data_IF_843772634533
#
_entry.id   IF_843772634533
#
_cell.length_a   1.000
_cell.length_b   1.000
_cell.length_c   1.000
_cell.angle_alpha   90.00
_cell.angle_beta   90.00
_cell.angle_gamma   90.00
#
_symmetry.space_group_name_H-M   'P 1'
#
loop_
_entity.id
_entity.type
_entity.pdbx_description
1 polymer ?
#
# COMPACT_ATOMS: atom_id res chain seq x y z
N UNK A 1 -31.69 25.94 -3.89
CA UNK A 1 -32.28 25.76 -5.16
C UNK A 1 -33.24 24.80 -5.51
N UNK A 2 -34.12 24.85 -6.56
CA UNK A 2 -34.85 24.46 -7.35
C UNK A 2 -35.76 23.00 -6.92
N UNK A 3 -34.58 22.23 -6.67
CA UNK A 3 -34.87 20.89 -6.11
C UNK A 3 -34.07 20.35 -5.09
N UNK A 4 -34.53 21.17 -3.65
CA UNK A 4 -34.22 20.80 -2.44
C UNK A 4 -34.55 19.80 -1.26
N UNK A 5 -35.47 19.08 -2.41
CA UNK A 5 -36.32 17.79 -1.70
C UNK A 5 -36.37 16.75 -2.32
N UNK A 6 -35.19 16.98 -4.05
CA UNK A 6 -35.18 15.45 -4.40
C UNK A 6 -33.46 15.39 -4.09
N UNK A 7 -33.63 13.90 -3.52
CA UNK A 7 -31.90 13.51 -3.28
C UNK A 7 -30.99 13.60 -4.71
N UNK A 8 -30.21 14.25 -3.86
CA UNK A 8 -28.68 15.26 -4.48
C UNK A 8 -29.21 16.57 -5.81
N UNK A 9 -30.14 16.93 -5.05
CA UNK A 9 -30.50 17.61 -6.15
C UNK A 9 -31.11 17.57 -7.66
N UNK A 10 -31.68 16.35 -7.52
CA UNK A 10 -31.89 16.11 -8.82
C UNK A 10 -31.04 15.41 -9.89
N UNK A 11 -30.39 15.31 -9.46
CA UNK A 11 -28.83 14.46 -10.25
C UNK A 11 -28.49 13.58 -10.48
N UNK A 12 -28.26 13.00 -11.30
CA UNK A 12 -28.15 11.49 -11.61
C UNK A 12 -26.70 11.13 -10.92
N UNK A 13 -27.05 10.39 -10.18
CA UNK A 13 -25.60 9.61 -9.73
C UNK A 13 -25.39 7.95 -9.89
N UNK A 14 -24.28 8.16 -10.36
CA UNK A 14 -23.47 6.54 -11.11
C UNK A 14 -22.50 6.33 -10.17
N UNK A 15 -22.70 5.48 -8.98
CA UNK A 15 -21.14 4.86 -7.98
C UNK A 15 -20.80 3.42 -8.72
N UNK A 16 -19.70 3.02 -8.41
CA UNK A 16 -19.11 1.82 -8.67
C UNK A 16 -18.41 1.66 -8.06
N UNK A 17 -18.19 0.37 -7.16
CA UNK A 17 -17.35 0.26 -6.20
C UNK A 17 -17.30 -1.60 -6.02
N UNK A 18 -16.47 -1.97 -4.94
CA UNK A 18 -16.47 -3.56 -4.81
C UNK A 18 -16.40 -3.30 -3.04
N UNK A 19 -17.55 -3.43 -2.19
CA UNK A 19 -17.80 -3.57 -1.10
C UNK A 19 -16.93 -4.52 -0.11
N UNK A 20 -16.31 -5.67 -1.17
CA UNK A 20 -15.13 -6.41 -0.71
C UNK A 20 -13.93 -5.69 -0.26
N UNK A 21 -13.92 -5.00 -0.54
CA UNK A 21 -12.52 -3.82 -0.82
C UNK A 21 -12.68 -3.41 0.52
N UNK A 22 -11.47 -2.43 1.16
CA UNK A 22 -11.63 -1.86 2.48
C UNK A 22 -12.72 -0.80 2.16
N UNK A 23 -13.14 -0.60 3.97
CA UNK A 23 -14.17 0.36 4.03
C UNK A 23 -13.73 1.68 4.33
N UNK A 24 -14.60 2.91 4.82
CA UNK A 24 -14.20 3.84 5.44
C UNK A 24 -13.52 4.29 6.87
N UNK A 25 -12.15 4.70 5.98
CA UNK A 25 -11.57 4.34 7.99
C UNK A 25 -11.78 5.56 8.97
N UNK A 26 -12.55 5.08 9.85
CA UNK A 26 -13.20 5.55 10.93
C UNK A 26 -11.90 5.88 12.03
N UNK A 27 -11.59 6.99 12.55
CA UNK A 27 -10.42 7.82 13.62
C UNK A 27 -10.71 6.72 14.68
N UNK A 28 -10.31 6.01 15.73
CA UNK A 28 -10.47 5.66 16.60
C UNK A 28 -11.88 5.14 16.94
N UNK A 29 -12.78 4.63 15.39
CA UNK A 29 -13.59 4.11 15.82
C UNK A 29 -14.20 2.54 15.97
N UNK A 30 -14.65 1.62 16.23
CA UNK A 30 -15.08 0.17 16.16
C UNK A 30 -15.25 -0.54 15.18
N UNK A 31 -15.33 -1.45 15.08
CA UNK A 31 -16.43 -2.35 13.82
C UNK A 31 -17.43 -1.69 13.40
N UNK A 32 -18.65 -1.27 14.69
CA UNK A 32 -19.47 -0.99 14.23
C UNK A 32 -19.52 0.38 13.23
N UNK A 33 -19.06 1.26 14.15
CA UNK A 33 -18.80 2.84 13.48
C UNK A 33 -18.06 2.46 11.86
N UNK A 34 -17.48 1.61 11.56
CA UNK A 34 -17.02 1.44 10.02
C UNK A 34 -17.84 1.25 9.39
N UNK A 35 -18.94 0.10 9.87
CA UNK A 35 -20.12 -0.05 9.16
C UNK A 35 -20.85 1.07 9.09
N UNK A 36 -21.64 1.73 9.53
CA UNK A 36 -22.17 2.30 10.23
C UNK A 36 -22.12 3.89 9.03
N UNK A 37 -20.14 4.06 8.92
CA UNK A 37 -19.72 4.58 7.66
C UNK A 37 -19.90 4.30 6.36
N UNK A 38 -20.24 3.33 6.35
CA UNK A 38 -20.42 2.42 4.98
C UNK A 38 -21.95 2.97 4.19
N UNK A 39 -21.43 3.24 2.62
CA UNK A 39 -22.40 3.52 2.00
C UNK A 39 -24.15 2.86 1.95
N UNK A 40 -23.73 1.55 2.51
CA UNK A 40 -24.92 0.86 2.92
C UNK A 40 -25.64 0.81 3.81
N UNK A 41 -25.02 1.35 4.91
CA UNK A 41 -25.91 1.93 6.05
C UNK A 41 -26.57 3.77 5.56
N UNK A 42 -26.14 3.93 5.22
CA UNK A 42 -27.00 5.13 4.56
C UNK A 42 -28.16 5.03 4.47
N UNK A 43 -29.19 5.99 4.70
CA UNK A 43 -30.84 6.57 4.21
C UNK A 43 -30.71 6.84 3.17
N UNK A 44 -29.61 7.32 2.03
CA UNK A 44 -29.90 6.98 0.68
C UNK A 44 -29.78 6.32 0.06
N UNK A 45 -29.24 4.73 0.82
CA UNK A 45 -28.79 3.74 0.44
C UNK A 45 -29.94 2.95 -0.95
N UNK A 46 -30.99 3.11 -0.56
CA UNK A 46 -32.53 3.00 -0.75
C UNK A 46 -33.14 3.38 -2.07
N UNK A 47 -32.35 4.53 -2.30
CA UNK A 47 -32.72 5.06 -4.04
C UNK A 47 -31.45 4.91 -5.00
N UNK A 48 -30.70 4.08 -4.86
CA UNK A 48 -30.02 3.23 -5.35
C UNK A 48 -30.24 1.82 -5.89
N UNK A 49 -30.69 1.93 -7.35
CA UNK A 49 -30.61 0.46 -8.32
C UNK A 49 -29.37 -0.42 -8.38
N UNK A 50 -29.26 -1.66 -7.42
CA UNK A 50 -28.68 -2.01 -7.70
C UNK A 50 -28.05 -2.91 -9.07
N UNK A 51 -26.57 -2.78 -9.62
CA UNK A 51 -26.33 -3.91 -10.83
C UNK A 51 -25.19 -4.04 -10.48
N UNK A 52 -25.13 -5.40 -11.01
CA UNK A 52 -23.77 -6.26 -10.36
C UNK A 52 -23.18 -6.72 -11.72
N UNK A 53 -21.78 -6.68 -11.74
CA UNK A 53 -21.21 -7.21 -12.47
C UNK A 53 -20.62 -8.47 -12.43
N UNK A 54 -20.98 -9.53 -13.53
CA UNK A 54 -21.07 -10.67 -13.14
C UNK A 54 -19.88 -11.29 -13.59
N UNK A 55 -19.45 -10.89 -15.17
CA UNK A 55 -18.63 -11.65 -15.96
C UNK A 55 -17.29 -10.56 -16.15
N UNK A 56 -16.21 -11.59 -15.66
CA UNK A 56 -15.29 -11.36 -15.59
C UNK A 56 -14.25 -11.14 -16.86
N UNK A 57 -14.49 -10.14 -17.68
CA UNK A 57 -13.59 -10.02 -18.69
C UNK A 57 -11.97 -10.36 -18.62
N UNK A 58 -11.37 -10.54 -17.84
CA UNK A 58 -9.63 -11.19 -17.55
C UNK A 58 -9.74 -12.59 -18.12
N UNK A 59 -11.10 -13.20 -17.59
CA UNK A 59 -11.02 -14.72 -17.88
C UNK A 59 -11.15 -14.64 -19.22
N UNK A 60 -12.22 -14.45 -19.79
CA UNK A 60 -12.86 -14.04 -21.57
C UNK A 60 -11.28 -13.80 -22.54
N UNK A 61 -11.04 -12.73 -22.09
CA UNK A 61 -9.53 -12.05 -22.79
C UNK A 61 -8.65 -13.19 -22.90
N UNK A 62 -8.94 -14.35 -21.85
CA UNK A 62 -7.41 -15.69 -21.87
C UNK A 62 -7.18 -16.04 -23.42
N UNK A 63 -5.92 -16.16 -23.55
CA UNK A 63 -5.16 -16.73 -24.67
C UNK A 63 -5.72 -18.00 -24.84
N UNK A 64 -6.11 -18.76 -24.20
CA UNK A 64 -6.03 -20.32 -23.85
C UNK A 64 -6.86 -20.99 -22.61
N UNK A 65 -7.83 -22.08 -23.04
CA UNK A 65 -8.73 -22.90 -21.93
C UNK A 65 -8.12 -23.00 -20.69
N UNK A 66 -6.98 -23.35 -20.86
CA UNK A 66 -6.04 -23.51 -19.33
C UNK A 66 -5.62 -22.23 -18.25
N UNK A 67 -5.24 -21.34 -19.48
CA UNK A 67 -5.16 -19.77 -18.60
C UNK A 67 -6.66 -18.92 -18.46
N UNK A 68 -7.35 -19.51 -18.85
CA UNK A 68 -9.06 -18.60 -18.65
C UNK A 68 -9.50 -19.96 -17.24
N UNK A 69 -9.28 -21.06 -17.31
CA UNK A 69 -9.41 -22.05 -16.09
C UNK A 69 -8.61 -22.03 -14.82
N UNK A 70 -7.47 -21.01 -14.78
CA UNK A 70 -6.32 -20.68 -13.99
C UNK A 70 -7.09 -19.41 -13.17
N UNK A 71 -7.26 -18.66 -14.75
CA UNK A 71 -7.83 -17.10 -13.63
C UNK A 71 -9.30 -17.30 -13.35
N UNK A 72 -9.89 -18.20 -13.32
CA UNK A 72 -11.05 -18.34 -13.40
C UNK A 72 -11.02 -18.80 -11.65
N UNK A 73 -10.38 -20.30 -11.68
CA UNK A 73 -10.19 -20.80 -10.36
C UNK A 73 -9.60 -19.76 -9.06
N UNK A 74 -8.46 -18.52 -9.66
CA UNK A 74 -7.93 -17.35 -8.97
C UNK A 74 -9.23 -16.90 -8.72
N UNK A 75 -9.83 -16.31 -9.27
CA UNK A 75 -11.12 -15.23 -8.93
C UNK A 75 -12.00 -16.00 -8.01
N UNK A 76 -12.45 -17.16 -8.56
CA UNK A 76 -12.99 -18.13 -7.55
C UNK A 76 -12.26 -17.58 -5.95
N UNK A 77 -11.31 -18.36 -5.89
CA UNK A 77 -10.62 -17.83 -4.61
C UNK A 77 -11.03 -16.49 -3.65
N UNK A 78 -10.30 -15.72 -5.03
CA UNK A 78 -10.81 -14.16 -4.51
C UNK A 78 -11.79 -13.80 -4.08
N UNK A 79 -12.91 -13.98 -4.37
CA UNK A 79 -14.79 -14.33 -3.97
C UNK A 79 -14.80 -14.59 -2.89
N UNK A 80 -14.33 -16.10 -2.80
CA UNK A 80 -14.32 -16.57 -1.56
C UNK A 80 -13.36 -15.75 0.05
N UNK A 81 -12.34 -15.41 -0.57
CA UNK A 81 -11.50 -14.64 0.36
C UNK A 81 -12.70 -13.45 1.06
N UNK A 82 -13.01 -12.75 0.14
CA UNK A 82 -13.43 -10.98 0.00
C UNK A 82 -14.48 -11.11 0.72
N UNK A 83 -15.67 -12.12 0.64
CA UNK A 83 -17.06 -12.60 1.21
C UNK A 83 -16.90 -13.39 2.30
N UNK A 84 -15.78 -14.24 2.84
CA UNK A 84 -15.59 -14.78 3.91
C UNK A 84 -15.94 -16.09 4.00
N UNK A 85 -16.37 -16.30 2.70
CA UNK A 85 -16.86 -17.61 1.94
C UNK A 85 -15.76 -19.34 2.19
N UNK A 86 -14.47 -18.65 2.40
CA UNK A 86 -13.88 -19.59 2.37
C UNK A 86 -13.55 -20.91 3.41
N UNK A 87 -12.89 -21.37 3.12
CA UNK A 87 -12.98 -23.04 3.86
C UNK A 87 -12.31 -22.58 5.12
N UNK A 88 -13.02 -23.16 6.60
CA UNK A 88 -12.88 -22.69 7.86
C UNK A 88 -11.93 -23.84 8.37
N UNK A 89 -10.57 -23.41 9.23
CA UNK A 89 -9.93 -24.05 9.37
C UNK A 89 -10.49 -24.67 10.83
N UNK A 90 -10.80 -25.92 11.19
CA UNK A 90 -11.21 -26.62 12.53
C UNK A 90 -10.65 -26.05 13.71
N UNK A 91 -9.49 -25.51 13.46
CA UNK A 91 -8.43 -25.74 14.55
C UNK A 91 -8.53 -23.88 14.76
N UNK A 92 -8.69 -23.04 14.21
CA UNK A 92 -8.95 -21.59 13.98
C UNK A 92 -10.03 -20.91 14.07
N UNK A 93 -10.86 -21.47 13.17
CA UNK A 93 -12.54 -20.56 12.58
C UNK A 93 -12.06 -20.02 11.45
N UNK A 94 -13.17 -19.53 11.79
CA UNK A 94 -13.87 -18.36 10.13
C UNK A 94 -12.96 -17.10 9.97
N UNK A 95 -12.17 -16.75 10.58
CA UNK A 95 -11.59 -15.36 10.88
C UNK A 95 -10.68 -15.82 10.07
N UNK A 96 -9.81 -16.90 9.45
CA UNK A 96 -8.64 -17.54 9.05
C UNK A 96 -8.81 -17.77 7.68
N UNK A 97 -7.82 -17.42 6.73
CA UNK A 97 -8.04 -18.11 6.09
C UNK A 97 -6.61 -19.01 5.23
N UNK A 98 -6.50 -19.90 4.90
CA UNK A 98 -5.42 -20.47 4.29
C UNK A 98 -4.76 -19.79 2.85
N UNK A 99 -4.04 -19.06 3.10
CA UNK A 99 -2.91 -19.05 1.72
C UNK A 99 -2.25 -20.14 1.20
N UNK A 100 -2.65 -20.73 -0.26
CA UNK A 100 -1.77 -21.88 -0.45
C UNK A 100 -0.48 -21.90 -0.44
N UNK A 101 0.30 -23.15 -0.63
CA UNK A 101 1.84 -23.10 -0.57
C UNK A 101 2.38 -22.22 -1.98
N UNK A 102 1.56 -22.44 -3.36
CA UNK A 102 2.50 -22.05 -4.53
C UNK A 102 2.54 -20.40 -4.62
N UNK A 103 1.63 -19.95 -3.34
CA UNK A 103 1.38 -18.76 -3.27
C UNK A 103 2.68 -17.83 -2.26
N UNK A 104 3.30 -19.40 -1.34
CA UNK A 104 4.03 -18.39 -0.55
C UNK A 104 5.50 -18.23 -0.71
N UNK A 105 6.70 -17.42 0.12
CA UNK A 105 7.69 -18.25 -0.38
C UNK A 105 8.30 -18.54 0.88
N UNK A 106 8.84 -19.79 0.80
CA UNK A 106 9.06 -20.32 2.13
C UNK A 106 10.21 -19.47 3.21
N UNK A 107 9.79 -19.11 4.74
CA UNK A 107 10.50 -18.58 5.65
C UNK A 107 11.28 -20.16 6.58
N UNK A 108 11.34 -21.20 6.12
CA UNK A 108 11.68 -22.80 6.71
C UNK A 108 13.09 -22.63 6.09
N UNK A 109 13.96 -22.16 6.41
CA UNK A 109 15.54 -23.27 6.96
C UNK A 109 16.09 -22.76 7.92
N UNK A 110 16.85 -23.60 8.55
CA UNK A 110 17.74 -23.47 9.50
C UNK A 110 19.08 -23.43 9.08
N UNK A 111 19.56 -21.22 9.21
CA UNK A 111 20.91 -21.58 8.96
C UNK A 111 21.44 -21.91 10.29
N UNK A 112 22.55 -22.47 10.35
CA UNK A 112 23.49 -22.79 11.22
C UNK A 112 24.47 -21.57 11.69
N UNK A 113 23.51 -20.60 10.82
CA UNK A 113 25.13 -19.67 10.49
C UNK A 113 24.19 -18.35 11.23
N UNK A 114 23.41 -18.13 11.73
CA UNK A 114 22.27 -16.91 12.10
C UNK A 114 22.51 -17.13 13.69
N UNK A 115 23.50 -16.72 14.40
CA UNK A 115 23.05 -16.53 15.72
C UNK A 115 21.64 -15.77 15.87
N UNK A 116 20.76 -16.61 17.08
CA UNK A 116 19.68 -16.44 17.10
C UNK A 116 19.10 -14.84 18.02
N UNK A 117 20.85 -14.39 18.24
CA UNK A 117 20.29 -13.23 19.00
C UNK A 117 20.68 -12.22 17.57
N UNK A 118 21.38 -12.40 16.33
CA UNK A 118 21.33 -11.24 15.57
C UNK A 118 19.99 -10.66 15.21
N UNK A 119 18.71 -11.87 15.03
CA UNK A 119 17.67 -11.04 14.65
C UNK A 119 16.82 -10.67 16.04
N UNK A 120 17.40 -10.25 17.13
CA UNK A 120 16.77 -9.48 18.26
C UNK A 120 17.54 -8.43 18.14
N UNK A 121 18.48 -7.91 17.64
CA UNK A 121 18.88 -6.47 17.82
C UNK A 121 18.45 -5.10 16.83
N UNK A 122 18.50 -4.35 17.79
CA UNK A 122 17.28 -2.96 16.94
C UNK A 122 18.38 -2.86 15.80
N UNK A 123 17.79 -2.82 14.58
CA UNK A 123 18.17 -2.35 13.32
C UNK A 123 18.25 -3.98 12.65
N UNK A 124 18.19 -5.18 13.16
CA UNK A 124 18.33 -6.33 12.54
C UNK A 124 17.01 -6.31 11.52
N UNK A 125 17.73 -6.99 9.65
CA UNK A 125 16.26 -7.16 9.19
C UNK A 125 16.30 -8.53 9.28
N UNK A 126 14.86 -8.58 9.38
CA UNK A 126 14.41 -9.76 9.45
C UNK A 126 14.42 -10.66 8.31
N UNK A 127 14.63 -12.39 8.45
CA UNK A 127 15.06 -13.30 7.51
C UNK A 127 13.73 -13.17 6.33
N UNK A 128 12.84 -13.45 7.01
CA UNK A 128 11.52 -12.93 5.65
C UNK A 128 11.57 -11.78 5.12
N UNK A 129 11.70 -10.84 5.93
CA UNK A 129 12.14 -9.15 4.96
C UNK A 129 13.33 -9.83 4.19
N UNK A 130 14.25 -10.61 4.17
CA UNK A 130 15.50 -10.76 3.43
C UNK A 130 14.89 -11.50 1.83
N UNK A 131 14.07 -12.41 2.35
CA UNK A 131 13.53 -13.03 1.00
C UNK A 131 12.68 -13.07 0.42
N UNK A 132 11.69 -11.85 1.16
CA UNK A 132 10.28 -11.31 0.51
C UNK A 132 11.15 -9.59 -0.96
N UNK A 133 12.77 -9.12 -0.46
CA UNK A 133 13.54 -8.29 -1.15
C UNK A 133 13.74 -9.04 -2.11
N UNK A 134 14.63 -10.98 -2.18
CA UNK A 134 14.86 -11.50 -2.60
C UNK A 134 14.29 -11.76 -3.94
N UNK A 135 13.18 -12.17 -3.62
CA UNK A 135 12.10 -12.61 -4.91
C UNK A 135 11.35 -11.56 -5.53
N UNK A 136 11.34 -10.39 -4.56
CA UNK A 136 10.52 -9.18 -5.88
C UNK A 136 11.56 -8.32 -6.26
N UNK A 137 13.14 -7.84 -5.70
CA UNK A 137 14.03 -6.78 -6.32
C UNK A 137 15.74 -7.81 -6.57
N UNK A 138 15.47 -8.59 -6.58
CA UNK A 138 16.91 -9.84 -7.33
C UNK A 138 17.74 -8.87 -8.12
N UNK A 139 17.28 -8.37 -9.01
CA UNK A 139 17.88 -7.69 -10.48
C UNK A 139 18.05 -5.99 -10.33
N UNK A 140 17.57 -5.86 -8.54
CA UNK A 140 17.63 -4.17 -8.72
C UNK A 140 18.86 -3.34 -9.23
N UNK A 141 20.11 -4.16 -9.12
CA UNK A 141 21.23 -3.66 -9.55
C UNK A 141 21.77 -3.68 -11.13
N UNK A 142 20.87 -4.51 -11.82
CA UNK A 142 20.96 -4.89 -13.24
C UNK A 142 20.32 -3.86 -14.26
N UNK A 143 21.46 -2.98 -14.92
CA UNK A 143 20.88 -1.91 -15.60
C UNK A 143 20.32 -2.38 -16.88
N UNK A 144 20.31 -3.40 -17.29
CA UNK A 144 19.11 -3.96 -18.59
C UNK A 144 18.20 -4.54 -18.01
N UNK A 145 17.41 -4.40 -16.78
CA UNK A 145 16.45 -5.48 -16.33
C UNK A 145 15.84 -4.09 -15.18
N UNK A 146 16.66 -3.17 -14.34
CA UNK A 146 15.94 -2.35 -13.54
C UNK A 146 15.48 -0.92 -14.79
N UNK A 147 14.68 -1.50 -15.36
CA UNK A 147 14.00 -0.23 -15.75
C UNK A 147 13.02 0.55 -15.48
N UNK A 148 12.44 1.70 -15.69
CA UNK A 148 10.80 1.75 -15.50
C UNK A 148 9.90 0.70 -15.64
N UNK A 149 9.97 0.00 -16.54
CA UNK A 149 9.00 -0.85 -16.04
C UNK A 149 9.26 -2.22 -15.50
N UNK A 150 10.48 -1.89 -14.79
CA UNK A 150 10.60 -3.24 -14.26
C UNK A 150 10.37 -2.31 -12.54
N UNK A 151 10.41 -1.34 -12.20
CA UNK A 151 9.92 -0.91 -10.64
C UNK A 151 8.35 -0.47 -10.99
N UNK A 152 7.97 -0.03 -12.19
CA UNK A 152 6.39 0.12 -12.52
C UNK A 152 5.54 -1.34 -12.69
N UNK A 153 6.31 -2.29 -13.13
CA UNK A 153 5.60 -3.59 -12.64
C UNK A 153 5.04 -4.41 -11.45
N UNK A 154 6.38 -3.80 -10.71
CA UNK A 154 6.51 -4.59 -9.26
C UNK A 154 6.22 -3.86 -8.26
N UNK A 155 5.47 -4.35 -6.84
CA UNK A 155 5.32 -3.65 -5.37
C UNK A 155 5.62 -5.05 -4.45
N UNK A 156 5.75 -4.31 -3.21
CA UNK A 156 5.99 -5.05 -2.12
C UNK A 156 4.47 -4.14 -1.28
N UNK A 157 3.61 -5.22 -1.06
CA UNK A 157 2.35 -4.48 -0.09
C UNK A 157 2.80 -4.95 1.44
N UNK A 158 2.35 -4.23 2.54
CA UNK A 158 2.29 -4.56 4.09
C UNK A 158 1.36 -4.25 4.30
N UNK A 159 1.28 -3.74 5.36
CA UNK A 159 -0.17 -3.04 6.46
C UNK A 159 -0.16 -2.46 6.87
N UNK A 160 1.51 -1.32 7.25
CA UNK A 160 1.75 -0.69 8.00
C UNK A 160 2.57 0.71 7.33
N UNK A 161 2.47 1.98 7.93
CA UNK A 161 3.41 2.98 7.04
C UNK A 161 4.82 2.54 8.09
N UNK A 162 4.55 2.30 9.09
CA UNK A 162 5.90 1.98 9.36
C UNK A 162 6.93 0.74 9.03
N UNK A 163 6.45 -0.28 8.54
CA UNK A 163 6.63 -1.39 8.32
C UNK A 163 6.92 -1.30 6.85
N UNK A 164 6.32 -0.10 6.20
CA UNK A 164 6.79 0.69 4.89
C UNK A 164 7.98 0.98 4.35
N UNK A 165 8.28 1.91 5.89
CA UNK A 165 9.60 2.38 5.77
C UNK A 165 10.60 1.82 6.00
N UNK A 166 10.56 0.79 6.57
CA UNK A 166 11.43 -0.47 7.40
C UNK A 166 12.22 -1.17 6.05
N UNK A 167 11.01 -1.87 5.06
CA UNK A 167 11.23 -2.48 3.57
C UNK A 167 11.75 -1.16 2.96
N UNK A 168 11.41 0.07 2.86
CA UNK A 168 12.00 0.54 1.71
C UNK A 168 13.38 1.00 2.13
N UNK A 169 13.57 1.41 2.88
CA UNK A 169 15.02 1.39 3.92
C UNK A 169 15.84 0.42 3.58
N UNK A 170 15.39 -0.74 3.78
CA UNK A 170 16.55 -2.22 3.37
C UNK A 170 16.23 -2.15 1.51
N UNK A 171 14.94 -1.90 1.17
CA UNK A 171 15.70 -1.89 -0.70
C UNK A 171 16.32 -1.36 -0.53
N UNK A 172 16.32 -0.17 -0.36
CA UNK A 172 17.21 1.20 -0.75
C UNK A 172 18.26 1.15 -0.49
N UNK A 173 18.97 0.51 0.54
CA UNK A 173 20.29 -0.11 1.13
C UNK A 173 21.10 -0.86 -0.08
N UNK A 174 20.03 -2.10 -0.57
CA UNK A 174 20.77 -3.10 -1.66
C UNK A 174 20.92 -2.15 -3.30
N UNK A 175 20.57 -1.35 -3.72
CA UNK A 175 20.93 -0.56 -4.45
C UNK A 175 21.73 0.00 -4.77
N UNK A 176 22.86 0.26 -6.00
CA UNK A 176 23.90 0.52 -6.13
C UNK A 176 23.90 1.93 -6.11
N UNK A 177 25.12 2.70 -6.03
CA UNK A 177 24.96 4.26 -6.11
C UNK A 177 25.39 4.68 -4.90
N UNK A 178 25.53 6.56 -4.97
CA UNK A 178 25.73 6.94 -3.89
C UNK A 178 24.32 7.47 -2.81
N UNK A 179 24.58 7.44 -1.93
CA UNK A 179 22.71 8.26 -0.72
C UNK A 179 23.06 9.56 -0.77
N UNK A 180 21.99 10.19 -1.34
CA UNK A 180 21.66 11.65 -0.99
C UNK A 180 20.76 11.72 0.12
N UNK A 181 21.46 12.43 1.18
CA UNK A 181 20.94 12.81 1.76
C UNK A 181 19.94 14.18 2.47
N UNK A 182 18.24 14.52 2.05
CA UNK A 182 18.03 15.81 2.11
C UNK A 182 17.47 16.12 3.50
N UNK A 183 17.68 16.98 4.24
CA UNK A 183 17.26 17.40 5.65
C UNK A 183 15.95 18.34 5.63
N UNK A 184 15.05 18.38 5.59
CA UNK A 184 13.88 19.38 5.86
C UNK A 184 14.31 20.51 6.70
N UNK A 185 13.66 21.42 6.53
CA UNK A 185 13.47 22.79 7.11
C UNK A 185 11.86 22.80 7.90
N UNK A 186 12.57 22.86 9.48
CA UNK A 186 10.95 22.85 9.94
C UNK A 186 10.96 23.73 10.87
N UNK A 187 9.64 24.02 11.09
CA UNK A 187 9.11 25.31 11.99
C UNK A 187 7.85 24.85 12.66
N UNK A 188 7.22 25.55 13.56
CA UNK A 188 6.04 25.72 14.27
C UNK A 188 5.36 27.27 13.91
N UNK A 189 3.51 27.24 13.16
CA UNK A 189 2.98 28.28 12.96
C UNK A 189 3.23 29.56 13.67
N UNK A 190 2.92 29.11 15.60
CA UNK A 190 2.95 29.83 16.55
C UNK A 190 4.27 29.97 17.51
N UNK A 191 5.14 29.50 17.06
CA UNK A 191 6.88 30.21 17.68
C UNK A 191 7.44 30.87 16.75
N UNK A 192 6.32 32.06 17.09
CA UNK A 192 7.35 33.20 15.83
C UNK A 192 8.94 33.73 16.53
N UNK A 193 9.43 32.53 17.58
CA UNK A 193 10.78 33.09 18.70
C UNK A 193 11.72 32.38 17.96
N UNK A 194 10.85 30.77 17.58
CA UNK A 194 11.56 29.31 17.09
C UNK A 194 12.06 28.82 18.89
N UNK A 195 11.65 29.49 19.91
CA UNK A 195 12.28 29.02 21.25
C UNK A 195 11.64 28.55 22.12
N UNK A 196 10.01 27.79 21.49
CA UNK A 196 9.30 26.55 22.19
C UNK A 196 9.57 24.95 21.87
N UNK A 197 10.49 25.12 21.40
CA UNK A 197 10.74 23.61 20.63
C UNK A 197 11.94 23.75 20.36
N UNK A 198 12.72 22.43 20.44
CA UNK A 198 14.04 22.27 20.21
C UNK A 198 14.08 21.71 19.12
N UNK A 199 14.85 21.92 17.63
CA UNK A 199 15.21 21.46 16.42
C UNK A 199 14.97 20.06 16.56
N UNK A 200 15.67 18.80 17.39
CA UNK A 200 16.04 17.81 17.10
C UNK A 200 14.50 17.27 18.06
N UNK A 201 13.91 17.85 18.60
CA UNK A 201 12.40 17.10 18.89
C UNK A 201 11.54 17.07 17.42
N UNK A 202 11.97 18.00 16.22
CA UNK A 202 11.12 18.73 15.70
C UNK A 202 11.22 17.38 15.06
N UNK A 203 12.17 17.39 14.15
CA UNK A 203 13.05 15.89 13.24
C UNK A 203 12.27 14.80 13.59
N UNK A 204 11.95 14.49 15.03
CA UNK A 204 11.68 13.07 15.55
C UNK A 204 10.10 13.34 15.24
N UNK A 205 9.42 13.85 14.47
CA UNK A 205 8.38 14.03 14.50
C UNK A 205 7.80 13.81 13.10
N UNK A 206 7.05 12.44 13.03
CA UNK A 206 6.38 11.78 12.26
C UNK A 206 5.22 11.80 11.79
N UNK A 207 4.42 12.69 10.83
CA UNK A 207 3.37 13.03 10.14
C UNK A 207 2.36 12.40 9.37
N UNK A 208 1.16 12.08 9.26
CA UNK A 208 0.72 11.57 7.86
C UNK A 208 0.49 12.34 7.08
N UNK A 209 1.14 11.79 5.61
CA UNK A 209 0.80 12.96 4.36
C UNK A 209 1.81 13.86 4.85
N UNK A 210 2.96 13.88 5.47
CA UNK A 210 3.95 14.80 5.26
C UNK A 210 5.22 14.08 5.78
N UNK A 211 6.57 14.20 4.27
CA UNK A 211 7.42 13.79 4.05
C UNK A 211 8.50 13.52 5.47
N UNK A 212 9.26 12.57 5.88
CA UNK A 212 10.03 12.56 7.10
C UNK A 212 11.05 13.67 6.99
N UNK A 213 11.44 13.96 8.01
CA UNK A 213 12.62 15.13 7.94
C UNK A 213 14.33 14.67 7.49
N UNK A 214 14.44 13.33 7.14
CA UNK A 214 15.36 13.10 6.80
C UNK A 214 14.78 12.07 5.76
N UNK A 215 15.28 12.60 4.55
CA UNK A 215 15.15 11.89 3.05
C UNK A 215 16.20 11.41 2.48
N UNK A 216 16.74 10.05 2.32
CA UNK A 216 17.76 9.50 1.53
C UNK A 216 17.25 9.34 0.51
N UNK A 217 17.83 8.98 -0.60
CA UNK A 217 17.71 8.32 -1.91
C UNK A 217 18.60 8.12 -2.85
N UNK A 218 18.55 7.32 -3.80
CA UNK A 218 19.83 7.02 -4.77
C UNK A 218 19.14 7.41 -6.18
N UNK A 219 20.08 7.55 -7.20
CA UNK A 219 19.93 7.58 -8.70
C UNK A 219 19.33 6.06 -9.05
N UNK A 220 18.14 6.14 -9.77
CA UNK A 220 17.75 4.98 -10.44
C UNK A 220 16.82 3.98 -9.21
N UNK A 221 16.27 4.84 -8.28
CA UNK A 221 15.15 4.51 -7.19
C UNK A 221 13.95 4.72 -7.01
N UNK A 222 12.85 3.94 -7.26
CA UNK A 222 11.30 4.39 -7.36
C UNK A 222 11.29 5.34 -6.51
N UNK A 223 10.44 6.65 -6.81
CA UNK A 223 9.57 7.01 -5.33
C UNK A 223 8.33 7.68 -5.86
N UNK A 224 7.26 7.78 -5.18
CA UNK A 224 6.01 8.30 -5.02
C UNK A 224 5.94 9.11 -4.74
N UNK A 225 5.10 10.50 -5.46
CA UNK A 225 4.37 12.09 -5.34
C UNK A 225 3.53 11.64 -3.72
N UNK A 226 3.80 12.84 -2.97
CA UNK A 226 2.89 13.06 -1.64
C UNK A 226 1.52 14.05 -1.95
N UNK A 227 2.10 14.83 -2.69
CA UNK A 227 1.05 16.18 -2.99
C UNK A 227 0.39 16.33 -4.59
N UNK A 228 -0.19 16.70 -4.78
CA UNK A 228 -0.70 16.91 -6.40
C UNK A 228 -0.17 18.13 -6.38
N UNK A 229 1.10 18.66 -7.62
CA UNK A 229 1.55 19.87 -7.30
C UNK A 229 1.63 20.48 -8.94
N UNK A 230 0.98 19.65 -9.84
CA UNK A 230 0.83 19.98 -11.66
C UNK A 230 -0.03 18.57 -12.06
N UNK A 231 -1.43 18.68 -11.35
CA UNK A 231 -2.53 17.29 -12.58
C UNK A 231 -1.76 17.55 -13.67
N UNK A 232 -1.71 18.43 -14.37
CA UNK A 232 -1.80 18.53 -15.94
C UNK A 232 -0.23 18.22 -16.62
N UNK A 233 0.69 17.91 -16.07
CA UNK A 233 2.15 17.22 -16.09
C UNK A 233 1.87 16.01 -15.36
N UNK A 234 0.93 15.47 -14.86
CA UNK A 234 0.87 14.01 -14.55
C UNK A 234 1.76 13.88 -13.01
N UNK A 235 2.28 15.16 -12.44
CA UNK A 235 2.75 15.63 -10.93
C UNK A 235 1.59 15.14 -10.00
N UNK A 236 0.70 14.15 -9.71
CA UNK A 236 -0.49 14.01 -8.90
C UNK A 236 0.16 13.28 -7.39
N UNK A 237 -0.60 13.07 -6.42
CA UNK A 237 -0.65 12.46 -5.47
C UNK A 237 -0.52 10.74 -5.71
N UNK A 238 0.46 10.06 -5.37
CA UNK A 238 0.03 8.66 -6.07
C UNK A 238 1.52 8.41 -7.23
N UNK A 239 1.70 9.24 -8.05
CA UNK A 239 2.59 9.12 -9.09
C UNK A 239 3.72 8.94 -9.33
N UNK A 240 4.01 7.30 -9.61
CA UNK A 240 5.48 6.81 -9.12
C UNK A 240 6.18 7.05 -10.15
N UNK A 241 7.52 8.05 -10.02
CA UNK A 241 8.66 8.33 -10.97
C UNK A 241 10.01 7.35 -10.11
N UNK A 242 10.81 6.95 -11.53
CA UNK A 242 12.36 6.88 -11.41
C UNK A 242 12.92 8.06 -10.64
N UNK A 243 14.06 7.92 -10.12
CA UNK A 243 15.30 9.17 -9.96
C UNK A 243 16.02 8.72 -10.86
N UNK A 244 16.31 10.28 -11.79
CA UNK A 244 17.43 10.27 -12.51
C UNK A 244 18.29 11.17 -12.11
N UNK A 245 18.61 12.35 -11.73
CA UNK A 245 19.54 12.85 -10.93
C UNK A 245 18.66 13.65 -9.53
N UNK A 246 19.75 13.53 -8.62
CA UNK A 246 19.90 13.97 -7.39
C UNK A 246 20.39 15.48 -7.30
N UNK A 247 19.42 17.10 -6.91
CA UNK A 247 20.30 17.62 -6.97
C UNK A 247 20.53 18.44 -5.53
N UNK A 248 20.57 19.43 -5.23
CA UNK A 248 20.50 20.58 -3.57
C UNK A 248 18.90 20.78 -4.18
N UNK A 249 18.46 21.33 -4.93
CA UNK A 249 17.08 22.11 -4.74
C UNK A 249 16.09 20.97 -5.61
N UNK A 250 16.10 20.60 -6.29
CA UNK A 250 15.32 19.80 -7.60
C UNK A 250 16.03 18.40 -7.46
N UNK A 251 14.53 17.15 -7.75
CA UNK A 251 14.82 15.98 -7.90
C UNK A 251 14.33 15.68 -9.32
N UNK A 252 15.61 15.21 -10.06
CA UNK A 252 15.16 15.39 -11.81
C UNK A 252 14.39 13.83 -11.80
N UNK A 253 13.48 13.36 -12.12
CA UNK A 253 13.01 12.08 -12.25
C UNK A 253 12.10 11.43 -13.72
N UNK A 254 11.66 10.47 -14.01
CA UNK A 254 10.75 9.96 -14.88
C UNK A 254 10.19 9.69 -14.42
N UNK A 255 8.59 9.87 -15.43
CA UNK A 255 7.00 9.01 -14.79
C UNK A 255 7.46 7.81 -15.41
N UNK A 256 7.15 6.63 -14.44
CA UNK A 256 7.39 5.41 -14.56
C UNK A 256 5.71 4.69 -15.43
N UNK A 257 4.30 5.46 -14.91
CA UNK A 257 3.01 4.34 -15.65
C UNK A 257 2.29 5.47 -16.17
N UNK A 258 1.52 5.42 -16.79
CA UNK A 258 0.17 6.12 -17.50
C UNK A 258 0.83 6.91 -18.49
N UNK A 259 -0.29 7.44 -18.98
CA UNK A 259 -0.11 8.11 -20.56
C UNK A 259 1.05 9.05 -20.62
N UNK A 260 2.18 9.26 -19.26
CA UNK A 260 2.54 10.59 -19.84
C UNK A 260 3.84 9.74 -19.31
N UNK A 261 4.05 7.99 -19.41
CA UNK A 261 5.25 7.19 -19.31
C UNK A 261 6.02 7.84 -20.19
N UNK A 262 7.33 7.83 -19.34
CA UNK A 262 8.53 8.30 -19.75
C UNK A 262 9.13 9.54 -19.70
N UNK A 263 8.06 10.78 -19.86
CA UNK A 263 8.07 12.14 -19.73
C UNK A 263 9.70 12.18 -17.90
N UNK A 264 10.31 13.60 -18.41
CA UNK A 264 11.15 13.60 -17.60
C UNK A 264 10.17 15.06 -16.69
N UNK A 265 10.38 15.18 -15.25
CA UNK A 265 9.81 16.11 -14.72
C UNK A 265 10.75 16.33 -13.32
N UNK A 266 10.93 17.83 -13.01
CA UNK A 266 11.33 18.42 -12.37
C UNK A 266 10.46 19.08 -11.05
N UNK A 267 11.19 17.75 -9.77
CA UNK A 267 10.23 18.36 -8.43
C UNK A 267 11.18 19.25 -7.30
N UNK A 268 10.41 20.15 -6.98
CA UNK A 268 10.90 21.12 -5.88
C UNK A 268 10.77 20.86 -4.69
N UNK A 269 10.97 21.17 -3.94
CA UNK A 269 10.73 21.65 -2.42
C UNK A 269 9.54 22.17 -2.04
N UNK A 270 8.23 21.69 -1.34
CA UNK A 270 7.48 22.79 -0.91
C UNK A 270 7.14 22.39 0.63
N UNK A 271 6.35 23.52 1.11
CA UNK A 271 6.17 23.54 2.38
C UNK A 271 5.00 22.64 2.40
N UNK A 272 4.91 21.62 3.65
CA UNK A 272 3.55 20.78 4.19
C UNK A 272 3.38 21.87 5.59
N UNK A 273 2.08 21.99 5.85
CA UNK A 273 1.75 22.24 7.94
C UNK A 273 0.84 21.38 7.96
N UNK A 274 0.87 20.56 9.42
CA UNK A 274 0.10 19.87 9.66
C UNK A 274 -1.30 20.49 9.77
N UNK A 275 -2.27 19.45 9.98
CA UNK A 275 -3.36 20.02 10.35
C UNK A 275 -3.41 19.79 11.79
N UNK A 276 -3.58 21.30 12.78
CA UNK A 276 -3.75 21.67 14.26
C UNK A 276 -4.87 20.97 14.79
N UNK A 277 -5.98 20.58 14.25
CA UNK A 277 -7.10 20.04 14.41
C UNK A 277 -7.24 18.63 14.91
N UNK A 278 -5.92 18.00 14.88
CA UNK A 278 -5.64 16.65 15.54
C UNK A 278 -5.67 16.78 16.96
N UNK A 279 -6.42 16.49 17.86
CA UNK A 279 -6.86 16.64 19.61
C UNK A 279 -5.01 16.48 20.06
N UNK A 280 -4.43 15.39 19.24
CA UNK A 280 -3.15 14.71 19.53
C UNK A 280 -1.57 15.36 19.22
N UNK A 281 -1.58 16.91 18.70
CA UNK A 281 -0.98 17.14 17.71
C UNK A 281 -0.75 18.60 18.86
N UNK A 282 0.30 18.62 19.73
CA UNK A 282 0.57 20.04 20.67
C UNK A 282 0.92 21.47 19.92
N UNK A 283 1.35 21.34 18.65
CA UNK A 283 1.64 22.34 17.62
C UNK A 283 1.46 22.18 16.23
N UNK A 284 1.12 23.13 15.46
CA UNK A 284 0.98 22.77 13.89
C UNK A 284 2.61 23.16 13.20
N UNK A 285 2.95 22.06 12.65
CA UNK A 285 4.39 21.89 11.96
C UNK A 285 4.30 21.93 10.86
N UNK A 286 5.26 23.33 10.47
CA UNK A 286 5.66 23.36 9.26
C UNK A 286 6.72 22.69 8.47
N UNK A 287 6.67 21.99 7.66
CA UNK A 287 8.37 21.28 6.78
C UNK A 287 8.13 21.88 5.85
N UNK A 288 9.26 22.17 4.83
CA UNK A 288 10.31 22.06 4.12
C UNK A 288 10.97 21.13 3.54
N UNK A 289 10.06 20.31 2.51
CA UNK A 289 10.85 19.08 1.93
C UNK A 289 10.24 18.66 0.36
N UNK A 290 11.16 18.08 -0.28
CA UNK A 290 10.61 17.35 -1.51
C UNK A 290 9.08 16.16 -0.94
N UNK A 291 8.39 16.39 -1.87
CA UNK A 291 7.16 15.91 -1.94
C UNK A 291 6.69 14.31 -2.56
N UNK A 292 8.32 13.93 -2.07
CA UNK A 292 8.43 12.60 -2.44
C UNK A 292 8.66 11.17 -1.19
N UNK A 293 7.77 10.28 -1.32
CA UNK A 293 8.73 8.84 -0.83
C UNK A 293 9.44 8.07 -1.51
N UNK A 294 10.53 7.31 -0.97
CA UNK A 294 10.67 5.84 -1.46
C UNK A 294 9.33 4.72 -2.40
N UNK A 295 9.20 4.40 -3.64
CA UNK A 295 7.70 3.27 -3.95
C UNK A 295 8.48 2.35 -4.18
N UNK A 296 9.48 1.16 -3.58
CA UNK A 296 9.66 0.08 -3.83
C UNK A 296 8.37 -0.51 -3.01
N UNK A 297 7.78 -0.62 -1.78
CA UNK A 297 6.60 -0.70 -1.33
C UNK A 297 5.84 0.37 -0.59
N UNK A 298 4.34 -0.25 -0.49
CA UNK A 298 3.06 0.53 -0.12
C UNK A 298 2.45 -0.01 0.72
N UNK A 299 1.40 0.26 1.39
CA UNK A 299 0.53 -0.23 2.29
C UNK A 299 -0.52 -0.69 1.18
N UNK A 300 -0.98 -1.67 1.61
CA UNK A 300 -2.24 -2.42 1.13
C UNK A 300 -3.30 -1.40 0.79
N UNK A 301 -3.78 -0.62 1.87
CA UNK A 301 -4.84 0.41 1.85
C UNK A 301 -4.46 1.78 0.55
N UNK A 302 -2.43 1.93 0.84
CA UNK A 302 -2.65 2.99 -0.78
C UNK A 302 -2.80 1.79 -2.13
N UNK A 303 -2.60 1.06 -2.12
CA UNK A 303 -3.08 -0.16 -3.40
C UNK A 303 -3.87 -0.43 -3.54
N UNK A 304 -4.98 0.24 -3.28
CA UNK A 304 -6.65 0.20 -3.27
C UNK A 304 -6.45 0.99 -4.77
N UNK A 305 -7.71 0.36 -5.91
CA UNK A 305 -8.03 0.57 -7.22
C UNK A 305 -6.86 0.38 -7.61
N UNK A 306 -5.59 -0.23 -7.84
CA UNK A 306 -4.39 -0.25 -8.41
C UNK A 306 -4.21 -1.83 -8.91
N UNK A 307 -3.49 -2.12 -10.30
CA UNK A 307 -3.22 -2.85 -10.62
C UNK A 307 -1.69 -3.26 -10.82
N UNK A 308 -0.92 -4.41 -9.88
CA UNK A 308 0.31 -4.89 -10.43
C UNK A 308 0.73 -5.81 -10.75
N UNK A 309 1.26 -6.00 -11.79
CA UNK A 309 1.78 -7.46 -12.00
C UNK A 309 2.54 -8.14 -11.74
N UNK A 310 3.25 -7.84 -10.72
CA UNK A 310 4.42 -8.95 -9.87
C UNK A 310 3.75 -8.51 -8.44
N UNK A 311 3.33 -8.97 -7.35
CA UNK A 311 3.17 -8.59 -6.43
C UNK A 311 3.51 -9.36 -5.41
N UNK A 312 4.89 -9.00 -4.05
CA UNK A 312 4.94 -9.19 -2.89
C UNK A 312 4.39 -8.71 -1.99
N UNK A 313 3.81 -9.51 -0.73
CA UNK A 313 3.02 -9.62 0.12
C UNK A 313 3.35 -9.52 1.47
N UNK A 314 4.16 -8.95 2.13
CA UNK A 314 4.52 -8.86 3.15
C UNK A 314 4.00 -8.69 4.36
N UNK A 315 4.14 -10.10 5.56
CA UNK A 315 3.13 -9.61 7.04
C UNK A 315 3.93 -10.04 8.10
N UNK A 316 4.24 -8.86 8.22
CA UNK A 316 4.94 -8.86 9.79
C UNK A 316 3.89 -8.88 10.71
N UNK A 317 2.72 -8.44 10.60
CA UNK A 317 1.40 -8.46 11.40
C UNK A 317 0.89 -9.05 10.55
N UNK A 318 -0.15 -9.12 10.98
CA UNK A 318 -1.36 -9.72 10.42
C UNK A 318 -2.49 -8.63 9.83
N UNK A 319 -3.23 -8.63 9.01
CA UNK A 319 -4.24 -7.83 8.29
C UNK A 319 -5.05 -7.69 9.34
N UNK A 320 -5.43 -6.14 9.77
CA UNK A 320 -6.00 -5.58 10.63
C UNK A 320 -7.33 -5.20 10.75
N UNK A 321 -8.06 -4.90 9.18
CA UNK A 321 -9.12 -4.02 8.70
C UNK A 321 -9.70 -5.14 7.85
N UNK A 322 -11.08 -4.67 7.69
CA UNK A 322 -11.96 -5.35 6.77
C UNK A 322 -11.20 -5.55 5.52
N UNK A 323 -11.61 -6.42 4.92
CA UNK A 323 -11.15 -6.45 3.04
C UNK A 323 -9.75 -6.49 2.73
N UNK A 324 -8.62 -5.98 3.95
CA UNK A 324 -7.33 -5.53 3.65
C UNK A 324 -6.69 -6.75 2.63
N UNK A 325 -6.51 -8.16 2.78
CA UNK A 325 -6.45 -8.83 2.52
C UNK A 325 -6.87 -9.71 1.83
N UNK A 326 -8.17 -9.48 0.67
CA UNK A 326 -8.81 -9.16 -0.19
C UNK A 326 -8.18 -8.54 -1.28
N UNK A 327 -7.80 -6.90 -0.78
CA UNK A 327 -7.19 -5.98 -1.34
C UNK A 327 -5.95 -6.01 -2.00
N UNK A 328 -5.08 -6.85 -0.66
CA UNK A 328 -3.90 -7.08 -1.40
C UNK A 328 -3.78 -8.58 -2.52
N UNK A 329 -4.51 -9.71 -2.51
CA UNK A 329 -4.72 -10.37 -3.60
C UNK A 329 -5.54 -10.15 -4.90
N UNK A 330 -5.97 -9.17 -4.76
CA UNK A 330 -6.86 -8.43 -5.93
C UNK A 330 -5.87 -7.27 -6.96
N UNK A 331 -4.85 -7.37 -6.35
CA UNK A 331 -4.08 -6.60 -7.07
C UNK A 331 -3.72 -7.40 -8.20
N UNK A 332 -3.23 -8.33 -8.14
CA UNK A 332 -2.32 -8.88 -8.93
C UNK A 332 -3.67 -9.85 -10.21
N UNK A 333 -3.53 -10.19 -11.47
CA UNK A 333 -4.30 -10.60 -12.39
C UNK A 333 -3.92 -12.26 -12.16
N UNK A 334 -2.81 -12.74 -12.37
CA UNK A 334 -2.56 -14.22 -12.25
C UNK A 334 -1.93 -14.31 -10.64
N UNK A 335 -2.39 -15.57 -10.14
CA UNK A 335 -1.94 -15.90 -9.16
C UNK A 335 -0.12 -16.35 -9.08
N UNK A 336 0.45 -17.00 -10.37
CA UNK A 336 1.82 -17.29 -10.12
C UNK A 336 2.44 -16.13 -10.11
N UNK A 337 1.77 -14.27 -9.96
CA UNK A 337 2.58 -13.27 -9.94
C UNK A 337 2.40 -12.89 -8.56
N UNK A 338 2.24 -13.59 -7.67
CA UNK A 338 1.51 -13.39 -6.50
C UNK A 338 2.44 -13.97 -5.29
N UNK A 339 3.14 -13.43 -4.67
CA UNK A 339 4.04 -14.42 -3.76
C UNK A 339 3.86 -13.46 -2.00
N UNK A 340 3.38 -14.13 -1.07
CA UNK A 340 3.42 -13.79 0.19
C UNK A 340 4.45 -14.34 0.80
N UNK A 341 4.89 -13.75 2.35
CA UNK A 341 5.67 -14.21 3.40
C UNK A 341 5.30 -13.31 4.51
N UNK A 342 4.91 -14.33 5.24
CA UNK A 342 3.90 -14.54 6.67
C UNK A 342 4.95 -14.44 7.91
N UNK A 343 5.37 -13.63 8.37
CA UNK A 343 6.56 -14.11 9.60
C UNK A 343 5.85 -14.73 10.28
N UNK A 344 4.94 -14.72 11.07
CA UNK A 344 4.31 -15.64 12.33
C UNK A 344 2.96 -15.89 11.92
N UNK A 345 3.18 -16.94 11.26
CA UNK A 345 1.60 -17.51 10.79
C UNK A 345 0.99 -18.14 12.08
N UNK A 346 -0.33 -18.52 12.15
CA UNK A 346 -0.97 -18.69 12.80
C UNK A 346 -1.19 -19.75 12.89
N UNK A 347 -0.95 -21.09 11.73
CA UNK A 347 -1.29 -21.98 11.68
C UNK A 347 -0.14 -22.46 10.36
N UNK A 348 1.19 -23.20 10.27
CA UNK A 348 1.22 -23.51 9.09
C UNK A 348 0.99 -25.16 8.49
N UNK A 349 0.56 -25.91 7.51
CA UNK A 349 0.26 -27.03 7.06
C UNK A 349 0.91 -27.26 5.78
N UNK A 350 1.27 -28.77 5.58
CA UNK A 350 2.09 -28.80 4.26
C UNK A 350 1.05 -28.27 2.93
N UNK A 351 0.13 -28.08 2.60
CA UNK A 351 -0.66 -27.10 1.69
C UNK A 351 -0.95 -25.90 1.67
N UNK A 352 -0.10 -25.36 2.99
CA UNK A 352 -0.11 -23.78 3.12
C UNK A 352 -0.21 -22.90 4.46
N UNK A 353 -0.91 -21.57 4.19
CA UNK A 353 -0.05 -20.72 5.91
C UNK A 353 -1.64 -20.21 6.04
N UNK A 354 -2.12 -20.06 7.29
CA UNK A 354 -3.25 -19.57 7.90
C UNK A 354 -2.89 -17.72 8.09
N UNK A 355 -3.69 -17.12 7.92
CA UNK A 355 -3.67 -15.68 8.50
C UNK A 355 -4.97 -14.89 8.57
N UNK A 356 -5.12 -13.63 9.45
CA UNK A 356 -6.57 -13.44 9.63
C UNK A 356 -6.87 -12.55 8.26
N UNK A 357 -8.33 -13.63 7.95
CA UNK A 357 -9.14 -12.64 7.07
C UNK A 357 -10.70 -11.62 7.77
N UNK A 358 -10.35 -10.78 7.55
CA UNK A 358 -11.25 -9.62 8.54
C UNK A 358 -12.45 -9.25 7.70
N UNK A 359 -13.56 -10.35 7.52
CA UNK A 359 -14.50 -9.69 6.93
C UNK A 359 -16.04 -9.56 7.73
N UNK A 360 -16.70 -8.79 7.64
CA UNK A 360 -17.62 -7.46 8.06
C UNK A 360 -19.29 -8.62 6.90
N UNK A 361 -19.83 -9.98 7.67
CA UNK A 361 -20.69 -10.78 7.08
C UNK A 361 -21.81 -9.78 6.71
N UNK A 362 -22.29 -8.86 7.09
CA UNK A 362 -23.42 -8.53 7.41
C UNK A 362 -23.45 -7.40 6.45
N UNK A 363 -22.62 -6.61 5.87
CA UNK A 363 -21.98 -5.80 4.32
C UNK A 363 -22.65 -6.86 3.09
N UNK A 364 -22.97 -7.95 3.06
CA UNK A 364 -23.61 -8.59 1.88
C UNK A 364 -25.22 -9.40 2.21
N UNK A 365 -25.11 -9.01 3.74
CA UNK A 365 -27.17 -9.23 3.48
C UNK A 365 -27.92 -8.00 2.54
N UNK A 366 -29.05 -8.47 2.46
CA UNK A 366 -29.78 -8.04 1.71
C UNK A 366 -30.90 -7.09 2.90
N UNK A 367 -30.53 -6.05 2.49
CA UNK A 367 -31.63 -4.35 3.39
C UNK A 367 -32.90 -4.73 2.21
#
# INVERSE_FOLDING_TARGET
MDNDQEPFGGKVFVLSGDFRQILPVVVRGTPADTIDACLKSSSLWSHFNQVHLTENMRVQSARSESTAAELAAFSEFLLKVGEGRHEVSRSLGKDFVKIPRDMLIDNTESDQDMDEDEAILPGAVPRGLKNIIDVMYADINNPDIATDEYFASRTILTTTNAVVQRINEAVSQRLSGDSHKYLSVDSVNDDNDGNFFEAEVLHTVSINGIPPHKLTLKEGAPIMMMRNLNPDLGLCNGTRLRVVKLKPHVIHATIMTGERQGQDVLIPRIVFVSDGDSRDSLFRLRRKQFPVVLAFVMTINKAQGQTVQNLGLYLATPCFSYGQLYVALSRVTSRSKFKALIEYPQLEEGDGVNTDNIVYRHIFGTT
#
